data_IF_296549682119
#
_entry.id   IF_296549682119
#
_cell.length_a   1.000
_cell.length_b   1.000
_cell.length_c   1.000
_cell.angle_alpha   90.00
_cell.angle_beta   90.00
_cell.angle_gamma   90.00
#
_symmetry.space_group_name_H-M   'P 1'
#
loop_
_entity.id
_entity.type
_entity.pdbx_description
1 polymer ?
#
# COMPACT_ATOMS: atom_id res chain seq x y z
N UNK A 1 43.32 11.05 7.35
CA UNK A 1 43.39 11.42 5.93
C UNK A 1 43.55 10.53 5.48
N UNK A 2 42.63 9.92 4.62
CA UNK A 2 42.71 8.55 3.84
C UNK A 2 43.41 8.97 2.59
N UNK A 3 44.44 8.21 1.89
CA UNK A 3 45.09 8.94 0.87
C UNK A 3 44.61 7.42 -0.69
N UNK A 4 43.85 7.06 -0.25
CA UNK A 4 43.32 5.97 -0.90
C UNK A 4 41.77 5.72 -1.21
N UNK A 5 40.89 5.97 -1.97
CA UNK A 5 39.66 5.79 -2.02
C UNK A 5 39.34 4.38 -1.58
N UNK A 6 40.39 3.58 -1.25
CA UNK A 6 39.80 2.31 -1.00
C UNK A 6 39.52 2.23 0.59
N UNK A 7 40.60 2.81 1.14
CA UNK A 7 40.73 2.95 2.44
C UNK A 7 39.31 3.80 3.34
N UNK A 8 38.68 4.43 2.14
CA UNK A 8 38.00 5.68 3.04
C UNK A 8 36.88 4.76 2.63
N UNK A 9 36.23 4.11 1.56
CA UNK A 9 35.35 3.57 1.49
C UNK A 9 35.12 2.21 2.54
N UNK A 10 36.01 1.25 3.03
CA UNK A 10 36.43 0.51 3.89
C UNK A 10 36.05 0.59 5.31
N UNK A 11 36.74 1.79 5.44
CA UNK A 11 36.55 1.97 6.86
C UNK A 11 35.84 3.23 7.33
N UNK A 12 35.48 3.87 6.17
CA UNK A 12 34.44 5.00 6.79
C UNK A 12 33.00 4.60 5.82
N UNK A 13 33.18 4.48 4.66
CA UNK A 13 31.38 4.54 3.83
C UNK A 13 30.80 3.30 4.06
N UNK A 14 31.81 2.07 4.27
CA UNK A 14 30.57 0.89 4.51
C UNK A 14 30.02 0.40 6.03
N UNK A 15 31.11 1.02 6.68
CA UNK A 15 30.81 0.71 7.70
C UNK A 15 29.46 1.62 8.61
N UNK A 16 29.65 3.48 7.99
CA UNK A 16 28.77 4.17 8.01
C UNK A 16 27.14 3.44 7.43
N UNK A 17 27.23 3.39 6.20
CA UNK A 17 25.83 2.84 5.35
C UNK A 17 24.95 1.55 6.60
N UNK A 18 26.22 0.67 6.55
CA UNK A 18 25.80 -0.35 7.37
C UNK A 18 25.00 0.32 8.81
N UNK A 19 25.92 0.79 9.27
CA UNK A 19 25.23 1.49 10.41
C UNK A 19 23.74 1.85 10.67
N UNK A 20 24.09 3.20 9.44
CA UNK A 20 22.47 3.86 8.80
C UNK A 20 21.44 2.70 8.55
N UNK A 21 21.87 1.83 7.95
CA UNK A 21 20.81 0.58 7.96
C UNK A 21 20.34 -0.23 8.54
N UNK A 22 20.56 -0.68 9.72
CA UNK A 22 20.93 -1.47 10.78
C UNK A 22 19.78 -0.42 11.81
N UNK A 23 20.38 0.66 11.75
CA UNK A 23 19.94 1.53 13.29
C UNK A 23 18.64 2.49 12.81
N UNK A 24 18.57 2.52 11.88
CA UNK A 24 17.67 3.88 11.70
C UNK A 24 16.35 3.22 10.48
N UNK A 25 15.49 4.19 10.17
CA UNK A 25 14.48 3.79 8.97
C UNK A 25 14.73 4.04 7.83
N UNK A 26 16.36 4.45 7.41
CA UNK A 26 16.60 4.75 5.99
C UNK A 26 16.83 3.35 5.55
N UNK A 27 16.91 3.39 4.35
CA UNK A 27 17.72 2.36 3.68
C UNK A 27 18.42 2.84 2.51
N UNK A 28 19.94 3.05 2.83
CA UNK A 28 20.96 3.46 1.83
C UNK A 28 21.97 2.72 0.97
N UNK A 29 22.01 3.28 -0.23
CA UNK A 29 22.65 2.46 -0.99
C UNK A 29 23.80 3.59 -1.80
N UNK A 30 24.73 3.01 -2.36
CA UNK A 30 25.32 4.06 -2.79
C UNK A 30 26.85 3.32 -4.13
N UNK A 31 26.38 4.10 -5.20
CA UNK A 31 26.49 3.25 -6.91
C UNK A 31 28.22 4.45 -6.57
N UNK A 32 28.99 3.98 -7.33
CA UNK A 32 29.88 4.77 -7.65
C UNK A 32 30.63 5.00 -9.24
N UNK A 33 30.35 6.24 -9.57
CA UNK A 33 30.12 6.76 -10.60
C UNK A 33 31.93 7.01 -11.29
N UNK A 34 32.69 5.84 -12.15
CA UNK A 34 33.99 5.82 -12.31
C UNK A 34 33.77 6.76 -14.10
N UNK A 35 35.02 7.41 -14.08
CA UNK A 35 35.71 7.98 -15.61
C UNK A 35 36.87 7.12 -15.56
N UNK A 36 37.01 6.52 -16.97
CA UNK A 36 38.09 5.21 -16.46
C UNK A 36 38.54 4.45 -15.57
N UNK A 37 39.61 5.08 -15.33
CA UNK A 37 40.15 3.83 -13.91
C UNK A 37 39.77 4.51 -12.41
N UNK A 38 39.61 6.19 -12.61
CA UNK A 38 38.99 6.80 -11.34
C UNK A 38 37.80 6.88 -11.02
N UNK A 39 37.33 6.72 -9.61
CA UNK A 39 36.53 7.15 -9.51
C UNK A 39 35.90 9.10 -9.40
N UNK A 40 35.01 9.64 -9.83
CA UNK A 40 34.73 10.84 -9.61
C UNK A 40 33.45 11.41 -8.99
N UNK A 41 32.64 10.03 -8.73
CA UNK A 41 31.16 10.60 -8.11
C UNK A 41 31.21 9.32 -6.77
N UNK A 42 29.95 9.53 -6.13
CA UNK A 42 29.47 8.78 -5.38
C UNK A 42 27.77 9.10 -5.86
N UNK A 43 26.99 8.59 -6.20
CA UNK A 43 25.49 8.28 -5.74
C UNK A 43 24.92 7.70 -4.65
N UNK A 44 24.45 8.37 -3.93
CA UNK A 44 23.29 8.13 -2.76
C UNK A 44 21.79 7.66 -3.07
N UNK A 45 21.76 6.58 -3.18
CA UNK A 45 20.22 6.39 -3.21
C UNK A 45 19.84 5.92 -1.87
N UNK A 46 18.54 7.37 -1.37
CA UNK A 46 18.25 6.93 0.29
C UNK A 46 16.63 6.81 -0.15
N UNK A 47 16.06 5.96 0.51
CA UNK A 47 14.50 5.44 0.32
C UNK A 47 14.47 5.27 2.14
N UNK A 48 13.06 5.16 2.51
CA UNK A 48 12.34 4.91 3.73
C UNK A 48 12.16 3.29 3.74
N UNK A 49 12.95 2.65 4.96
CA UNK A 49 12.07 1.39 4.70
C UNK A 49 10.77 1.18 5.21
N UNK A 50 10.04 2.19 5.28
CA UNK A 50 8.66 1.85 5.63
C UNK A 50 8.14 2.17 4.18
N UNK A 51 8.48 3.25 3.40
CA UNK A 51 8.14 2.76 2.09
C UNK A 51 8.47 1.75 0.96
N UNK A 52 9.42 1.33 1.16
CA UNK A 52 10.00 -0.14 0.46
C UNK A 52 9.06 -1.41 1.05
N UNK A 53 8.88 -1.35 2.17
CA UNK A 53 8.13 -2.20 3.21
C UNK A 53 6.74 -2.33 1.97
N UNK A 54 5.91 -0.97 2.14
CA UNK A 54 4.96 -1.00 1.70
C UNK A 54 4.70 -1.46 -0.09
N UNK A 55 5.93 -1.12 -0.40
CA UNK A 55 5.82 -1.70 -2.20
C UNK A 55 6.13 -2.81 -2.60
N UNK A 56 6.37 -3.43 -1.78
CA UNK A 56 6.46 -5.25 -1.63
C UNK A 56 4.85 -5.87 -1.54
N UNK A 57 4.48 -5.06 -0.10
CA UNK A 57 3.31 -5.97 0.20
C UNK A 57 2.27 -5.70 -0.69
N UNK A 58 1.98 -6.95 -1.90
CA UNK A 58 0.78 -6.55 -2.99
C UNK A 58 -0.14 -7.85 -2.19
N UNK A 59 -1.69 -7.05 -1.87
CA UNK A 59 -2.15 -8.30 -1.10
C UNK A 59 -2.78 -8.98 -2.30
N UNK A 60 -3.58 -10.34 -2.03
CA UNK A 60 -3.73 -11.05 -2.67
C UNK A 60 -5.17 -10.95 -3.80
N UNK A 61 -5.14 -10.85 -4.90
CA UNK A 61 -6.08 -10.34 -5.80
C UNK A 61 -7.08 -10.91 -5.22
N UNK A 62 -8.16 -9.63 -5.72
CA UNK A 62 -10.01 -10.54 -5.66
C UNK A 62 -10.27 -11.46 -6.35
N UNK A 63 -11.25 -12.24 -5.84
CA UNK A 63 -12.01 -13.23 -6.80
C UNK A 63 -12.75 -12.78 -7.60
N UNK A 64 -12.57 -13.39 -9.06
CA UNK A 64 -12.96 -12.62 -9.97
C UNK A 64 -14.40 -13.18 -9.96
N UNK A 65 -14.72 -14.51 -9.40
CA UNK A 65 -16.49 -15.05 -9.51
C UNK A 65 -16.73 -15.21 -7.73
N UNK A 66 -17.79 -14.82 -7.81
CA UNK A 66 -18.60 -15.16 -6.37
C UNK A 66 -18.24 -16.45 -5.98
N UNK A 67 -19.56 -17.30 -4.47
CA UNK A 67 -19.47 -18.75 -4.51
C UNK A 67 -20.23 -19.59 -5.74
N UNK A 68 -21.44 -18.66 -6.41
CA UNK A 68 -22.27 -19.60 -6.96
C UNK A 68 -21.48 -19.45 -8.64
N UNK A 69 -20.33 -19.23 -8.99
CA UNK A 69 -19.62 -19.17 -10.03
C UNK A 69 -19.60 -17.72 -11.47
N UNK A 70 -20.56 -17.07 -10.83
CA UNK A 70 -20.93 -15.71 -11.45
C UNK A 70 -19.67 -14.44 -11.23
N UNK A 71 -18.90 -13.95 -12.31
CA UNK A 71 -17.94 -13.55 -12.66
C UNK A 71 -18.50 -12.01 -12.14
N UNK A 72 -17.20 -11.41 -11.42
CA UNK A 72 -17.62 -10.21 -10.97
C UNK A 72 -16.42 -9.20 -11.04
N UNK A 73 -16.11 -8.21 -10.87
CA UNK A 73 -15.33 -7.30 -11.50
C UNK A 73 -15.76 -6.14 -10.65
N UNK A 74 -14.79 -5.19 -10.35
CA UNK A 74 -15.05 -4.13 -9.20
C UNK A 74 -15.69 -2.80 -9.87
N UNK A 75 -15.20 -2.88 -11.52
CA UNK A 75 -16.32 -1.73 -12.37
C UNK A 75 -17.86 -2.54 -12.69
N UNK A 76 -17.83 -3.70 -12.80
CA UNK A 76 -19.20 -4.41 -13.18
C UNK A 76 -19.36 -5.30 -12.96
N UNK A 77 -20.79 -5.90 -12.38
CA UNK A 77 -21.29 -7.06 -11.79
C UNK A 77 -21.44 -7.83 -12.82
N UNK A 78 -21.99 -9.28 -13.07
CA UNK A 78 -23.00 -9.86 -13.68
C UNK A 78 -24.13 -9.63 -13.88
N UNK A 79 -24.70 -9.17 -14.83
CA UNK A 79 -26.39 -8.61 -14.99
C UNK A 79 -27.08 -9.64 -14.14
N UNK A 80 -27.15 -11.03 -13.98
CA UNK A 80 -27.63 -12.29 -13.77
C UNK A 80 -27.10 -12.46 -12.05
N UNK A 81 -26.27 -11.37 -11.94
CA UNK A 81 -26.09 -11.70 -10.38
C UNK A 81 -27.19 -10.33 -9.16
N UNK A 82 -27.85 -10.83 -8.05
CA UNK A 82 -28.62 -10.55 -7.42
C UNK A 82 -27.78 -9.80 -6.65
N UNK A 83 -28.25 -8.14 -6.13
CA UNK A 83 -27.41 -7.39 -4.94
C UNK A 83 -26.93 -8.51 -4.09
N UNK A 84 -28.12 -9.35 -3.45
CA UNK A 84 -27.54 -10.40 -2.51
C UNK A 84 -25.72 -10.75 -2.84
N UNK A 85 -25.97 -11.41 -3.33
CA UNK A 85 -25.15 -12.15 -4.05
C UNK A 85 -23.89 -11.50 -4.72
N UNK A 86 -23.78 -10.40 -5.05
CA UNK A 86 -23.19 -9.07 -4.92
C UNK A 86 -22.46 -8.85 -3.76
N UNK A 87 -23.36 -8.17 -2.72
CA UNK A 87 -22.90 -8.32 -1.33
C UNK A 87 -22.09 -9.66 -0.70
N UNK A 88 -22.34 -10.55 -0.61
CA UNK A 88 -21.30 -11.17 -0.40
C UNK A 88 -20.23 -11.69 -0.59
N UNK A 89 -20.07 -11.40 -2.58
CA UNK A 89 -18.75 -11.28 -2.71
C UNK A 89 -17.83 -10.15 -2.27
N UNK A 90 -18.39 -8.81 -1.98
CA UNK A 90 -18.27 -7.82 -1.38
C UNK A 90 -17.73 -8.44 -0.13
N UNK A 91 -18.36 -8.65 0.36
CA UNK A 91 -18.52 -9.14 2.13
C UNK A 91 -16.30 -10.19 2.34
N UNK A 92 -16.52 -11.12 1.45
CA UNK A 92 -15.39 -11.87 1.21
C UNK A 92 -13.93 -11.00 0.78
N UNK A 93 -14.12 -10.03 -0.35
CA UNK A 93 -13.56 -9.19 -0.31
C UNK A 93 -12.71 -8.33 1.14
N UNK A 94 -14.01 -7.74 1.32
CA UNK A 94 -13.19 -6.90 2.40
C UNK A 94 -12.89 -8.00 3.56
N UNK A 95 -12.96 -8.99 3.46
CA UNK A 95 -11.82 -10.45 4.28
C UNK A 95 -10.82 -10.32 4.14
N UNK A 96 -10.64 -10.05 3.36
CA UNK A 96 -9.35 -10.33 2.41
C UNK A 96 -8.62 -9.01 2.24
N UNK A 97 -8.95 -8.01 2.19
CA UNK A 97 -8.28 -6.78 2.75
C UNK A 97 -8.24 -6.61 4.45
N UNK A 98 -9.09 -6.83 5.15
CA UNK A 98 -8.75 -6.83 6.52
C UNK A 98 -7.83 -7.98 7.20
N UNK A 99 -7.76 -9.54 6.56
CA UNK A 99 -6.65 -10.15 6.76
C UNK A 99 -5.43 -9.65 6.44
N UNK A 100 -5.41 -9.39 5.29
CA UNK A 100 -4.08 -8.51 4.87
C UNK A 100 -3.32 -7.45 5.61
N UNK A 101 -4.31 -6.09 5.83
CA UNK A 101 -4.00 -4.91 6.11
C UNK A 101 -4.53 -4.99 7.90
N UNK A 102 -2.77 -5.07 8.69
CA UNK A 102 -3.63 -4.72 9.93
C UNK A 102 -4.38 -3.65 10.54
N UNK A 103 -3.48 -2.78 10.22
CA UNK A 103 -4.14 -1.15 10.33
C UNK A 103 -4.53 -0.92 8.88
N UNK A 104 -6.10 0.35 9.01
CA UNK A 104 -6.36 0.99 8.42
C UNK A 104 -5.40 2.03 7.70
N UNK A 105 -4.99 2.82 8.59
CA UNK A 105 -3.54 3.18 8.14
C UNK A 105 -2.80 2.72 7.18
N UNK A 106 -2.43 1.35 7.14
CA UNK A 106 -1.38 1.22 6.40
C UNK A 106 -1.85 0.08 5.08
N UNK A 107 -3.34 0.58 4.46
CA UNK A 107 -4.26 0.20 3.38
C UNK A 107 -3.71 1.80 2.51
N UNK A 108 -3.17 1.18 1.35
CA UNK A 108 -3.09 2.19 0.15
C UNK A 108 -4.26 3.00 -0.34
N UNK A 109 -4.25 3.98 -0.86
CA UNK A 109 -5.24 4.89 -1.66
C UNK A 109 -5.79 4.41 -2.42
N UNK A 110 -5.50 3.38 -3.25
CA UNK A 110 -6.39 2.59 -4.06
C UNK A 110 -7.01 1.12 -3.86
N UNK A 111 -6.84 0.70 -2.73
CA UNK A 111 -7.05 -0.40 -1.85
C UNK A 111 -8.45 0.28 -1.02
N UNK A 112 -7.95 1.39 -0.39
CA UNK A 112 -8.72 2.07 0.42
C UNK A 112 -10.23 2.62 -0.39
N UNK A 113 -10.37 2.97 -1.91
CA UNK A 113 -11.11 2.98 -2.19
C UNK A 113 -12.43 1.90 -2.77
N UNK A 114 -11.52 0.99 -3.36
CA UNK A 114 -11.47 -0.27 -2.79
C UNK A 114 -12.23 -1.06 -1.62
N UNK A 115 -12.45 -0.64 -0.52
CA UNK A 115 -12.80 -0.71 0.80
C UNK A 115 -14.15 -0.14 0.81
N UNK A 116 -13.71 0.88 0.22
CA UNK A 116 -15.63 1.76 0.58
C UNK A 116 -16.01 1.35 -0.32
N UNK A 117 -16.08 0.72 -2.01
CA UNK A 117 -16.77 -0.20 -3.10
C UNK A 117 -17.20 -0.87 -2.22
N UNK A 118 -16.47 -1.79 -1.62
CA UNK A 118 -17.30 -2.97 -0.75
C UNK A 118 -18.27 -2.95 0.39
N UNK A 119 -18.08 -2.00 0.94
CA UNK A 119 -18.57 -1.56 2.25
C UNK A 119 -20.13 -0.98 2.19
N UNK A 120 -20.01 -0.08 0.54
CA UNK A 120 -21.14 0.34 0.31
C UNK A 120 -21.88 -0.43 -0.92
N UNK A 121 -21.19 -1.22 -1.25
CA UNK A 121 -21.78 -1.96 -2.66
C UNK A 121 -23.72 -2.41 -2.47
N UNK A 122 -24.07 -3.42 -1.14
CA UNK A 122 -25.18 -3.24 -0.62
C UNK A 122 -25.62 -2.26 0.52
N UNK A 123 -26.67 -2.92 0.64
CA UNK A 123 -27.62 -2.00 1.91
C UNK A 123 -26.91 -2.75 3.54
N UNK A 124 -27.32 -3.78 3.27
CA UNK A 124 -26.44 -4.96 4.52
C UNK A 124 -24.92 -4.04 4.86
N UNK A 125 -23.92 -4.01 3.90
CA UNK A 125 -22.81 -3.71 4.54
C UNK A 125 -22.70 -2.32 4.27
N UNK A 126 -23.50 -1.45 3.88
CA UNK A 126 -23.27 0.32 4.31
C UNK A 126 -24.20 0.27 5.29
N UNK A 127 -25.19 -0.42 5.99
CA UNK A 127 -25.23 0.16 7.53
C UNK A 127 -24.64 -0.32 8.46
N UNK A 128 -23.81 -0.85 7.89
CA UNK A 128 -22.27 -1.37 9.32
C UNK A 128 -21.20 -0.27 9.02
N UNK A 129 -21.52 1.29 8.16
CA UNK A 129 -20.79 2.07 7.72
C UNK A 129 -20.44 2.93 9.17
N UNK A 130 -21.43 3.09 9.93
CA UNK A 130 -21.31 4.28 11.61
C UNK A 130 -20.68 3.15 12.61
N UNK A 131 -20.22 2.12 12.18
CA UNK A 131 -19.50 0.76 13.07
C UNK A 131 -18.32 1.38 12.92
N UNK A 132 -17.92 1.71 11.88
CA UNK A 132 -16.25 1.82 10.96
C UNK A 132 -16.09 2.99 11.38
N UNK A 133 -16.32 3.72 12.59
CA UNK A 133 -15.42 5.30 12.88
C UNK A 133 -13.62 5.50 12.23
N UNK A 134 -12.89 4.40 12.48
CA UNK A 134 -11.45 4.81 12.15
C UNK A 134 -11.36 4.50 10.57
N UNK A 135 -12.18 3.93 9.85
CA UNK A 135 -12.10 4.21 8.79
C UNK A 135 -12.67 5.37 8.41
N UNK A 136 -13.90 5.90 8.47
CA UNK A 136 -14.49 7.09 7.96
C UNK A 136 -13.42 8.13 8.37
N UNK A 137 -12.65 8.28 9.51
CA UNK A 137 -11.76 9.12 10.06
C UNK A 137 -10.55 9.04 9.28
N UNK A 138 -10.02 7.78 8.58
CA UNK A 138 -8.88 7.97 7.61
C UNK A 138 -9.25 8.03 6.32
N UNK A 139 -10.52 8.10 5.95
CA UNK A 139 -11.13 9.03 4.53
C UNK A 139 -10.89 10.36 4.99
N UNK A 140 -11.25 10.86 6.17
CA UNK A 140 -11.10 12.30 5.97
C UNK A 140 -9.87 12.57 6.05
N UNK A 141 -8.68 12.12 6.75
CA UNK A 141 -7.59 12.46 7.10
C UNK A 141 -6.87 12.71 5.64
N UNK A 142 -7.16 11.65 5.09
CA UNK A 142 -6.76 11.86 3.35
C UNK A 142 -7.65 12.66 2.60
N UNK A 143 -8.56 13.51 2.91
CA UNK A 143 -9.28 14.51 2.13
C UNK A 143 -9.91 13.85 1.27
N UNK A 144 -10.99 12.99 2.07
CA UNK A 144 -12.06 12.60 1.32
C UNK A 144 -12.79 12.79 2.28
N UNK A 145 -14.58 13.25 1.60
CA UNK A 145 -15.88 13.55 2.53
C UNK A 145 -16.52 12.68 1.72
N UNK A 146 -17.77 12.15 2.46
CA UNK A 146 -18.91 11.01 2.30
C UNK A 146 -20.08 12.47 2.19
N UNK A 147 -20.61 12.47 1.14
CA UNK A 147 -21.66 13.69 0.62
C UNK A 147 -22.28 12.65 -0.27
N UNK A 148 -24.20 12.62 0.17
CA UNK A 148 -24.77 11.76 -0.51
C UNK A 148 -24.71 10.30 -0.65
N UNK A 149 -23.79 9.70 0.47
CA UNK A 149 -23.15 8.66 0.49
C UNK A 149 -22.08 8.26 -1.33
N UNK A 150 -22.10 9.13 -1.46
CA UNK A 150 -20.33 8.77 -2.56
C UNK A 150 -19.28 9.63 -1.83
N UNK A 151 -18.17 8.95 -2.12
CA UNK A 151 -16.92 9.57 -1.85
C UNK A 151 -16.52 10.72 -2.80
N UNK A 152 -16.36 11.69 -1.77
CA UNK A 152 -15.37 13.08 -2.74
C UNK A 152 -14.24 13.36 -2.92
N UNK A 153 -13.20 13.10 -3.32
CA UNK A 153 -12.01 13.95 -3.03
C UNK A 153 -12.13 15.58 -3.03
N UNK A 154 -11.82 16.09 -1.46
CA UNK A 154 -11.91 17.54 -1.25
C UNK A 154 -10.37 17.95 -1.73
#
# INVERSE_FOLDING_TARGET
>A
KYPRFNNFKQWVLEPSITEINDKSDLLVDVEQIKRGRSIIALKFTIKSKKSAVKAELKRPPFPHKNKYGKFVTLNRQDPRMSNHEYGLWAKDCLKIMEGFYQKIEDIPNEDLLFYWIFLTGNASNKSKLGTRKNFVDELKKRGYKIEHCELVKV
#
